data_IF_756343860364
#
_entry.id   IF_756343860364
#
_cell.length_a   1.000
_cell.length_b   1.000
_cell.length_c   1.000
_cell.angle_alpha   90.00
_cell.angle_beta   90.00
_cell.angle_gamma   90.00
#
_symmetry.space_group_name_H-M   'P 1'
#
loop_
_entity.id
_entity.type
_entity.pdbx_description
1 polymer ?
#
# COMPACT_ATOMS: atom_id res chain seq x y z
N UNK A 1 -22.60 9.79 -18.13
CA UNK A 1 -21.56 9.66 -19.02
C UNK A 1 -20.19 9.50 -16.91
N UNK A 2 -19.58 8.53 -16.90
CA UNK A 2 -18.46 8.54 -15.81
C UNK A 2 -17.50 9.52 -15.69
N UNK A 3 -16.88 10.41 -15.35
CA UNK A 3 -16.01 11.64 -15.41
C UNK A 3 -14.61 10.54 -15.09
N UNK A 4 -14.39 10.89 -16.80
CA UNK A 4 -12.71 9.75 -16.95
C UNK A 4 -11.62 10.38 -15.58
N UNK A 5 -11.04 9.40 -15.44
CA UNK A 5 -10.05 9.66 -14.36
C UNK A 5 -9.12 10.49 -15.09
N UNK A 6 -8.04 11.24 -14.76
CA UNK A 6 -7.12 12.04 -15.81
C UNK A 6 -5.59 12.22 -14.82
N UNK A 7 -4.39 11.93 -15.13
CA UNK A 7 -2.75 11.82 -13.81
C UNK A 7 -3.26 13.03 -13.52
N UNK A 8 -3.66 14.15 -13.87
CA UNK A 8 -3.75 14.96 -12.77
C UNK A 8 -4.40 14.78 -11.32
N UNK A 9 -5.91 14.62 -11.36
CA UNK A 9 -6.69 13.95 -10.66
C UNK A 9 -5.84 13.02 -9.73
N UNK A 10 -5.45 12.05 -10.29
CA UNK A 10 -4.93 10.66 -9.62
C UNK A 10 -4.34 11.44 -8.65
N UNK A 11 -2.92 12.98 -9.09
CA UNK A 11 -2.08 12.76 -8.20
C UNK A 11 -2.41 13.66 -6.89
N UNK A 12 -4.13 14.53 -7.66
CA UNK A 12 -4.43 15.00 -6.05
C UNK A 12 -4.70 13.79 -4.78
N UNK A 13 -5.73 12.99 -5.86
CA UNK A 13 -5.64 11.92 -4.70
C UNK A 13 -4.82 11.47 -3.99
N UNK A 14 -3.87 11.27 -4.57
CA UNK A 14 -2.59 10.74 -3.62
C UNK A 14 -2.06 11.55 -2.64
N UNK A 15 -1.58 12.83 -3.09
CA UNK A 15 -1.21 14.14 -2.26
C UNK A 15 -2.10 13.92 -0.98
N UNK A 16 -3.16 13.67 -0.66
CA UNK A 16 -4.23 13.62 -0.08
C UNK A 16 -3.85 12.49 0.97
N UNK A 17 -3.74 11.70 0.33
CA UNK A 17 -2.89 10.57 1.74
C UNK A 17 -1.91 10.61 2.00
N UNK A 18 -0.76 10.49 1.15
CA UNK A 18 0.17 10.37 1.62
C UNK A 18 1.20 11.98 2.08
N UNK A 19 1.75 12.11 3.63
CA UNK A 19 2.39 13.16 3.56
C UNK A 19 3.40 13.54 3.35
N UNK A 20 3.28 14.84 2.88
CA UNK A 20 4.82 15.43 2.34
C UNK A 20 5.14 16.21 3.66
N UNK A 21 4.31 16.75 4.73
CA UNK A 21 4.87 17.82 5.68
C UNK A 21 5.35 17.32 6.99
N UNK A 22 5.82 15.87 7.16
CA UNK A 22 6.39 15.16 8.51
C UNK A 22 5.52 15.16 9.57
N UNK A 23 4.23 15.95 10.30
CA UNK A 23 3.60 15.69 10.78
C UNK A 23 2.61 14.72 10.86
N UNK A 24 2.66 13.99 12.16
CA UNK A 24 1.53 12.91 12.16
C UNK A 24 0.76 13.09 12.85
N UNK A 25 -0.93 13.72 12.59
CA UNK A 25 -1.58 13.88 12.43
C UNK A 25 -2.70 12.71 13.70
N UNK A 26 -2.52 11.23 13.33
CA UNK A 26 -3.14 10.38 13.61
C UNK A 26 -2.63 8.86 14.54
N UNK A 27 -1.06 9.20 14.45
CA UNK A 27 0.29 8.27 15.02
C UNK A 27 -0.36 8.27 16.53
N UNK A 28 -1.45 8.59 17.39
CA UNK A 28 -1.78 8.81 18.72
C UNK A 28 -3.04 7.38 18.45
N UNK A 29 -3.09 7.15 17.71
CA UNK A 29 -3.77 5.77 17.36
C UNK A 29 -3.08 4.29 17.09
N UNK A 30 -1.87 4.28 17.32
CA UNK A 30 -1.50 3.24 17.65
C UNK A 30 -0.67 3.11 19.01
N UNK A 31 -1.44 4.16 19.77
CA UNK A 31 -0.94 4.02 21.44
C UNK A 31 -1.19 2.56 21.65
N UNK A 32 -2.51 1.58 21.53
CA UNK A 32 -3.57 0.60 21.99
C UNK A 32 -2.64 -0.11 21.61
N UNK A 33 -2.37 -0.45 20.24
CA UNK A 33 -2.52 -1.68 18.94
C UNK A 33 -1.39 -2.51 19.34
N UNK A 34 -0.54 -2.39 20.38
CA UNK A 34 0.91 -3.38 20.70
C UNK A 34 2.48 -3.43 19.53
N UNK A 35 1.67 -2.24 18.14
CA UNK A 35 3.13 -1.79 17.42
C UNK A 35 3.98 -1.06 18.30
N UNK A 36 3.98 -0.53 19.12
CA UNK A 36 5.33 -0.25 20.17
C UNK A 36 6.21 -0.89 20.59
N UNK A 37 5.65 -2.57 20.59
CA UNK A 37 6.41 -3.34 21.52
C UNK A 37 6.74 -4.01 20.14
N UNK A 38 7.39 -3.34 19.00
CA UNK A 38 7.43 -3.96 17.58
C UNK A 38 9.33 -3.46 17.87
N UNK A 39 10.52 -4.27 17.73
CA UNK A 39 12.01 -4.22 17.96
C UNK A 39 11.94 -4.13 16.62
N UNK A 40 11.44 -4.54 15.76
CA UNK A 40 11.77 -3.87 14.29
C UNK A 40 11.58 -2.36 14.02
N UNK A 41 12.40 -1.39 13.95
CA UNK A 41 12.43 0.36 13.59
C UNK A 41 11.40 0.36 12.27
N UNK A 42 12.04 -0.66 11.57
CA UNK A 42 11.65 -0.39 9.61
C UNK A 42 9.66 -0.84 10.18
N UNK A 43 9.81 -2.11 10.60
CA UNK A 43 8.33 -2.60 10.60
C UNK A 43 7.15 -1.43 11.45
N UNK A 44 8.16 -1.05 12.47
CA UNK A 44 7.63 0.33 13.17
C UNK A 44 7.09 0.92 12.71
N UNK A 45 8.13 1.86 11.73
CA UNK A 45 7.91 3.00 10.82
C UNK A 45 6.45 2.36 9.82
N UNK A 46 7.08 1.48 9.28
CA UNK A 46 5.51 1.04 8.64
C UNK A 46 4.35 1.17 8.97
N UNK A 47 4.63 0.43 10.26
CA UNK A 47 2.74 0.69 10.71
C UNK A 47 2.51 2.17 11.29
N UNK A 48 3.16 2.80 11.71
CA UNK A 48 2.68 4.56 11.90
C UNK A 48 2.79 5.13 10.91
N UNK A 49 3.28 5.12 9.71
CA UNK A 49 2.63 5.29 8.16
C UNK A 49 1.12 4.67 7.92
N UNK A 50 1.20 3.66 8.39
CA UNK A 50 0.02 2.57 7.97
C UNK A 50 -1.11 3.65 8.52
N UNK A 51 -1.22 3.87 10.12
CA UNK A 51 -1.90 4.45 10.74
C UNK A 51 -2.25 5.90 10.56
N UNK A 52 -1.33 6.85 9.76
CA UNK A 52 -1.25 7.94 9.02
C UNK A 52 -2.13 8.06 8.00
N UNK A 53 -1.70 7.19 7.01
CA UNK A 53 -2.20 7.21 5.37
C UNK A 53 -3.76 6.79 5.66
N UNK A 54 -4.39 5.87 6.71
CA UNK A 54 -5.00 5.25 6.39
C UNK A 54 -5.96 6.77 7.24
N UNK A 55 -5.64 7.44 8.12
CA UNK A 55 -6.48 8.50 8.63
C UNK A 55 -6.51 9.20 8.12
N UNK A 56 -5.38 10.43 6.84
CA UNK A 56 -5.78 11.11 5.87
C UNK A 56 -6.59 10.41 4.78
N UNK A 57 -6.69 9.33 4.51
CA UNK A 57 -7.57 8.88 3.76
C UNK A 57 -8.87 9.17 3.75
N UNK A 58 -8.81 8.50 5.16
CA UNK A 58 -10.50 8.70 5.78
C UNK A 58 -11.05 10.12 5.64
N UNK A 59 -9.96 10.82 6.16
CA UNK A 59 -10.34 12.32 6.32
C UNK A 59 -10.50 13.22 4.67
N UNK A 60 -10.02 12.33 3.78
CA UNK A 60 -10.03 13.11 2.47
C UNK A 60 -11.55 12.22 2.04
N UNK A 61 -11.70 10.64 2.06
CA UNK A 61 -12.93 10.67 1.65
C UNK A 61 -14.04 11.06 2.31
N UNK A 62 -14.09 11.40 3.51
CA UNK A 62 -15.13 12.03 3.89
C UNK A 62 -15.58 13.32 3.85
N UNK A 63 -14.61 14.36 3.85
CA UNK A 63 -14.41 15.53 2.90
C UNK A 63 -15.20 15.74 1.58
N UNK A 64 -15.11 14.56 1.08
CA UNK A 64 -15.41 14.51 -0.44
C UNK A 64 -17.05 13.98 -1.11
N UNK A 65 -18.05 14.21 -0.25
CA UNK A 65 -19.07 13.33 -0.36
C UNK A 65 -19.83 13.53 -1.51
N UNK A 66 -19.61 14.46 -2.87
CA UNK A 66 -20.46 14.38 -3.65
C UNK A 66 -19.24 14.10 -4.71
N UNK A 67 -17.72 13.35 -4.44
CA UNK A 67 -17.14 12.82 -5.56
C UNK A 67 -17.56 11.26 -5.95
N UNK A 68 -17.82 11.07 -6.94
CA UNK A 68 -18.05 9.48 -7.62
C UNK A 68 -16.74 8.85 -7.55
N UNK A 69 -15.45 9.18 -7.37
CA UNK A 69 -14.12 8.43 -7.42
C UNK A 69 -13.61 8.69 -5.89
N UNK A 70 -14.46 8.93 -4.65
CA UNK A 70 -14.01 8.81 -3.69
C UNK A 70 -13.07 7.69 -3.36
N UNK A 71 -13.50 6.40 -3.70
CA UNK A 71 -13.44 5.22 -3.35
C UNK A 71 -12.10 4.81 -3.91
N UNK A 72 -11.30 5.51 -4.64
CA UNK A 72 -9.93 5.47 -4.98
C UNK A 72 -9.07 5.61 -3.83
N UNK A 73 -9.42 6.51 -2.67
CA UNK A 73 -8.63 6.84 -1.07
C UNK A 73 -8.44 5.14 -0.56
N UNK A 74 -9.52 4.34 -0.94
CA UNK A 74 -8.76 3.12 0.17
C UNK A 74 -8.17 2.34 -1.37
N UNK A 75 -8.87 2.43 -2.19
CA UNK A 75 -7.85 1.39 -3.42
C UNK A 75 -6.38 2.16 -3.12
N UNK A 76 -5.89 3.17 -3.40
CA UNK A 76 -4.25 3.66 -3.19
C UNK A 76 -4.09 3.36 -1.76
N UNK A 77 -4.96 3.69 -0.63
CA UNK A 77 -4.13 2.70 0.65
C UNK A 77 -3.43 1.80 0.41
N UNK A 78 -4.84 0.60 -0.20
CA UNK A 78 -4.52 -0.86 -0.27
C UNK A 78 -3.44 -1.30 -0.64
N UNK A 79 -3.61 -0.61 -2.45
CA UNK A 79 -2.16 -0.87 -3.01
C UNK A 79 -1.08 -0.27 -1.89
N UNK A 80 -0.89 0.99 -1.79
CA UNK A 80 0.48 1.16 -1.15
C UNK A 80 0.87 0.38 0.10
N UNK A 81 0.21 -0.63 1.22
CA UNK A 81 0.40 -1.46 2.04
C UNK A 81 0.50 -3.01 1.45
N UNK A 82 0.08 -3.15 0.43
CA UNK A 82 0.76 -4.70 -0.36
C UNK A 82 1.64 -4.44 -1.07
N UNK A 83 2.08 -3.03 -1.17
CA UNK A 83 3.90 -2.87 -1.74
C UNK A 83 4.65 -2.94 -0.54
N UNK A 84 4.56 -2.32 0.48
CA UNK A 84 4.69 -2.07 1.78
C UNK A 84 5.17 -3.62 2.26
N UNK A 85 4.13 -4.34 2.39
CA UNK A 85 4.44 -5.85 2.68
C UNK A 85 4.80 -6.76 1.49
N UNK A 86 4.71 -6.46 0.20
CA UNK A 86 5.86 -6.83 -0.53
C UNK A 86 7.34 -6.93 -0.49
N UNK A 87 7.58 -5.77 -0.06
CA UNK A 87 9.09 -5.68 0.11
C UNK A 87 9.44 -6.13 1.34
N UNK A 88 8.97 -5.20 2.56
CA UNK A 88 8.99 -6.30 3.95
C UNK A 88 9.10 -7.58 3.99
N UNK A 89 8.62 -8.60 3.51
CA UNK A 89 8.15 -10.06 3.42
C UNK A 89 8.86 -10.38 2.24
N UNK A 90 9.69 -9.57 1.22
CA UNK A 90 10.25 -10.35 -0.39
C UNK A 90 9.14 -11.19 -0.31
N UNK A 91 8.20 -10.73 -0.75
CA UNK A 91 6.95 -10.98 -1.73
C UNK A 91 6.69 -12.36 -0.55
N UNK A 92 6.61 -12.31 0.84
CA UNK A 92 6.24 -13.21 1.20
C UNK A 92 7.26 -14.66 1.93
N UNK A 93 8.20 -14.68 1.05
CA UNK A 93 9.11 -15.78 1.07
C UNK A 93 9.77 -15.65 1.97
N UNK A 94 9.80 -14.55 2.82
CA UNK A 94 10.73 -14.78 4.16
C UNK A 94 9.77 -15.04 5.30
N UNK A 95 9.80 -15.97 6.07
CA UNK A 95 8.51 -16.51 6.82
C UNK A 95 8.98 -15.83 8.16
N UNK A 96 9.77 -15.55 8.77
CA UNK A 96 10.12 -14.60 9.99
C UNK A 96 9.69 -13.34 9.50
N UNK A 97 9.76 -12.27 8.25
CA UNK A 97 9.39 -10.94 8.20
C UNK A 97 7.95 -11.48 7.84
N UNK A 98 7.26 -12.40 7.43
CA UNK A 98 5.95 -12.62 7.19
C UNK A 98 5.42 -12.77 8.83
N UNK A 99 5.69 -13.45 9.66
CA UNK A 99 5.48 -13.34 11.18
C UNK A 99 5.22 -12.34 11.85
N UNK A 100 6.30 -11.36 11.63
CA UNK A 100 6.38 -10.01 12.22
C UNK A 100 5.20 -9.21 11.23
N UNK A 101 5.09 -9.34 10.23
CA UNK A 101 3.98 -8.40 9.65
C UNK A 101 2.40 -8.86 9.99
N UNK A 102 2.20 -10.20 10.53
CA UNK A 102 0.91 -10.84 10.71
C UNK A 102 1.07 -10.26 12.17
N UNK A 103 2.40 -10.25 12.79
CA UNK A 103 1.23 -9.95 14.28
C UNK A 103 1.64 -8.21 14.21
N UNK A 104 2.60 -7.04 13.72
CA UNK A 104 2.59 -5.99 13.98
C UNK A 104 1.93 -4.94 13.15
N UNK A 105 1.57 -5.53 12.03
CA UNK A 105 0.66 -4.69 10.92
C UNK A 105 -0.61 -5.47 10.76
N UNK A 106 -1.33 -6.64 10.75
CA UNK A 106 -2.42 -7.36 10.30
C UNK A 106 -3.05 -7.42 11.81
N UNK A 107 -3.29 -7.57 12.68
CA UNK A 107 -3.97 -7.67 14.20
C UNK A 107 -3.95 -6.41 14.59
N UNK A 108 -3.10 -5.82 14.30
CA UNK A 108 -3.22 -3.96 14.83
C UNK A 108 -4.15 -3.06 14.20
N UNK A 109 -4.42 -3.45 12.33
CA UNK A 109 -5.15 -2.86 11.77
C UNK A 109 -6.42 -2.99 12.17
N UNK A 110 -7.08 -3.94 12.68
CA UNK A 110 -8.20 -3.90 13.06
C UNK A 110 -8.80 -2.80 13.96
N UNK A 111 -7.93 -2.77 14.55
CA UNK A 111 -7.86 -1.61 16.05
C UNK A 111 -7.48 -0.58 15.86
N UNK A 112 -6.61 0.01 14.90
CA UNK A 112 -7.10 1.03 14.03
C UNK A 112 -7.98 1.43 13.35
N UNK A 113 -8.77 0.87 12.91
CA UNK A 113 -9.15 0.52 12.00
C UNK A 113 -10.82 1.14 12.99
N UNK A 114 -10.91 0.44 14.27
CA UNK A 114 -11.94 0.91 15.34
C UNK A 114 -11.80 1.96 15.90
N UNK A 115 -10.32 2.71 16.54
CA UNK A 115 -9.63 3.93 16.46
C UNK A 115 -10.54 4.53 15.97
N UNK A 116 -10.68 4.63 14.59
CA UNK A 116 -11.14 5.70 13.91
C UNK A 116 -12.84 5.80 13.62
N UNK A 117 -13.52 5.01 14.62
CA UNK A 117 -14.88 4.75 14.90
C UNK A 117 -15.62 4.42 13.95
N UNK A 118 -14.97 3.85 12.72
CA UNK A 118 -15.50 3.80 11.34
C UNK A 118 -15.83 2.16 11.16
N UNK A 119 -17.46 2.31 10.10
CA UNK A 119 -18.05 1.10 9.83
C UNK A 119 -17.63 0.30 8.41
N UNK A 120 -17.81 1.24 7.58
CA UNK A 120 -17.26 0.52 6.23
C UNK A 120 -16.66 1.37 5.42
N UNK A 121 -15.78 2.93 5.50
CA UNK A 121 -15.07 3.49 4.52
C UNK A 121 -14.13 2.31 3.80
N UNK A 122 -13.31 1.87 4.04
CA UNK A 122 -11.99 0.78 3.59
C UNK A 122 -12.16 -0.08 4.45
N UNK A 123 -12.57 -1.34 4.21
CA UNK A 123 -11.97 -2.73 4.67
C UNK A 123 -10.41 -3.03 4.03
N UNK A 124 -9.16 -2.86 5.01
CA UNK A 124 -7.99 -3.06 4.11
C UNK A 124 -8.05 -4.43 4.50
N UNK A 125 -7.80 -5.23 3.38
CA UNK A 125 -7.25 -6.19 3.11
C UNK A 125 -5.68 -7.37 3.70
N UNK A 126 -6.26 -7.43 4.51
CA UNK A 126 -4.88 -7.93 5.12
C UNK A 126 -4.05 -9.88 4.24
N UNK A 127 -4.86 -10.29 3.75
CA UNK A 127 -4.94 -11.16 3.05
C UNK A 127 -3.53 -11.62 2.04
N UNK A 128 -3.38 -12.72 1.56
CA UNK A 128 -2.30 -13.28 0.53
C UNK A 128 -0.90 -12.67 0.79
N UNK A 129 0.16 -13.66 0.05
CA UNK A 129 1.45 -12.68 -0.49
C UNK A 129 1.77 -13.16 -1.92
N UNK A 130 2.77 -12.03 -2.14
CA UNK A 130 3.09 -12.27 -3.76
C UNK A 130 4.41 -13.14 -3.58
N UNK A 131 4.10 -14.37 -3.95
CA UNK A 131 5.78 -15.53 -3.71
C UNK A 131 6.30 -14.96 -5.31
N UNK A 132 5.99 -14.03 -6.13
CA UNK A 132 6.95 -13.69 -7.44
C UNK A 132 8.52 -13.22 -7.12
N UNK A 133 8.81 -12.76 -5.75
CA UNK A 133 9.72 -11.92 -5.56
C UNK A 133 11.20 -12.94 -6.32
N UNK A 134 12.17 -12.02 -6.59
CA UNK A 134 13.35 -12.59 -7.18
C UNK A 134 14.13 -13.14 -6.18
N UNK A 135 14.67 -14.22 -6.26
CA UNK A 135 15.64 -15.21 -4.85
C UNK A 135 16.57 -14.67 -4.62
N UNK A 136 17.56 -13.94 -5.74
CA UNK A 136 18.88 -13.50 -5.59
C UNK A 136 18.79 -12.00 -4.93
N UNK A 137 17.79 -11.50 -4.22
CA UNK A 137 17.78 -10.08 -3.64
C UNK A 137 16.86 -10.54 -2.05
N UNK A 138 16.50 -12.02 -1.82
CA UNK A 138 16.28 -12.55 -0.63
C UNK A 138 17.58 -13.11 0.44
N UNK A 139 17.82 -12.46 1.31
CA UNK A 139 19.00 -12.72 2.06
C UNK A 139 18.91 -14.12 2.50
N UNK A 140 20.40 -14.89 2.11
CA UNK A 140 20.56 -16.27 2.72
C UNK A 140 19.70 -16.99 4.54
N UNK A 141 20.23 -15.61 5.07
CA UNK A 141 19.48 -15.40 6.83
C UNK A 141 18.49 -15.52 6.69
N UNK A 142 17.12 -14.77 6.26
CA UNK A 142 16.07 -14.62 6.33
C UNK A 142 14.89 -15.05 7.29
N UNK A 143 15.44 -16.67 7.34
CA UNK A 143 14.97 -17.31 7.72
C UNK A 143 15.75 -17.65 9.35
N UNK A 144 17.12 -17.23 9.16
CA UNK A 144 17.72 -17.77 10.43
C UNK A 144 17.73 -16.50 11.33
N UNK A 145 18.39 -17.33 12.33
CA UNK A 145 18.54 -16.30 13.44
C UNK A 145 19.49 -14.73 13.80
N UNK A 146 19.79 -14.68 12.37
CA UNK A 146 20.91 -13.40 12.46
C UNK A 146 19.97 -12.21 12.29
N UNK A 147 20.61 -11.16 12.65
CA UNK A 147 20.10 -9.99 12.45
C UNK A 147 19.80 -9.61 10.85
N UNK A 148 18.42 -10.02 10.07
CA UNK A 148 18.40 -9.27 8.79
C UNK A 148 18.08 -7.50 8.53
N UNK A 149 19.04 -7.22 8.35
CA UNK A 149 18.99 -5.54 7.20
C UNK A 149 17.82 -5.69 6.36
N UNK A 150 16.82 -5.10 6.90
CA UNK A 150 15.62 -4.86 6.17
C UNK A 150 16.27 -3.87 4.91
N UNK A 151 16.69 -4.12 3.57
CA UNK A 151 16.67 -2.55 2.65
C UNK A 151 15.46 -2.09 2.07
N UNK A 152 14.35 -1.05 2.99
CA UNK A 152 13.59 -0.42 2.23
C UNK A 152 14.54 0.81 1.83
N UNK A 153 14.32 0.72 0.35
CA UNK A 153 14.44 1.61 -0.73
C UNK A 153 14.35 3.10 -0.35
N UNK A 154 13.93 3.81 0.96
CA UNK A 154 13.55 5.13 1.23
C UNK A 154 13.66 6.15 0.27
N UNK A 155 14.86 6.01 -0.49
CA UNK A 155 15.14 7.17 -1.57
C UNK A 155 14.36 6.53 -2.86
N UNK A 156 13.81 5.53 -2.90
CA UNK A 156 13.12 5.67 -4.32
C UNK A 156 11.83 6.53 -4.42
N UNK A 157 11.47 7.33 -5.07
CA UNK A 157 10.35 8.10 -5.57
C UNK A 157 9.12 7.03 -6.45
N UNK A 158 9.36 5.72 -5.93
CA UNK A 158 8.20 4.77 -6.37
C UNK A 158 6.81 5.07 -6.57
N UNK A 159 6.31 6.04 -5.95
CA UNK A 159 5.00 6.41 -5.86
C UNK A 159 4.81 7.16 -6.95
N UNK A 160 5.60 8.08 -7.65
CA UNK A 160 5.06 8.37 -8.59
C UNK A 160 4.80 7.92 -10.34
N UNK A 161 6.03 6.69 -9.81
CA UNK A 161 6.40 5.56 -10.89
C UNK A 161 5.34 4.78 -11.27
N UNK A 162 4.93 4.31 -10.10
CA UNK A 162 3.60 3.60 -9.19
C UNK A 162 2.30 4.38 -9.37
N UNK A 163 2.44 5.22 -9.84
CA UNK A 163 0.64 6.55 -9.75
C UNK A 163 0.65 6.36 -11.64
N UNK A 164 2.02 6.41 -12.18
CA UNK A 164 1.99 5.68 -14.02
C UNK A 164 1.81 4.96 -14.27
N UNK A 165 2.26 3.94 -13.85
CA UNK A 165 2.21 1.75 -13.82
C UNK A 165 0.72 2.01 -13.20
N UNK A 166 -0.45 2.16 -12.29
CA UNK A 166 -1.52 2.06 -12.26
C UNK A 166 -2.62 2.97 -12.83
N UNK A 167 -2.16 3.87 -13.57
CA UNK A 167 -3.26 4.48 -14.28
C UNK A 167 -2.76 3.80 -16.03
N UNK A 168 -1.39 3.57 -16.51
CA UNK A 168 -1.40 2.73 -17.67
C UNK A 168 -1.97 1.12 -17.32
N UNK A 169 -2.04 0.47 -16.55
CA UNK A 169 -2.84 -0.96 -15.97
C UNK A 169 -4.50 -0.35 -16.53
N UNK A 170 -5.35 0.76 -15.72
CA UNK A 170 -6.28 1.06 -15.82
C UNK A 170 -6.72 1.19 -17.29
N UNK A 171 -6.03 2.19 -17.52
CA UNK A 171 -6.31 2.79 -19.45
C UNK A 171 -6.05 1.83 -20.15
N UNK A 172 -5.42 0.38 -19.98
CA UNK A 172 -4.85 -1.08 -20.52
C UNK A 172 -6.10 -1.82 -20.67
N UNK A 173 -6.66 -1.95 -19.22
CA UNK A 173 -8.39 -2.36 -19.13
C UNK A 173 -9.38 -2.09 -19.44
N UNK A 174 -9.45 -0.26 -19.42
CA UNK A 174 -10.38 0.07 -20.40
C UNK A 174 -10.38 0.05 -22.03
N UNK A 175 -8.92 -0.08 -22.34
CA UNK A 175 -8.83 -0.70 -23.91
C UNK A 175 -9.33 -1.94 -24.18
N UNK A 176 -9.03 -2.93 -23.34
CA UNK A 176 -9.17 -4.17 -23.34
C UNK A 176 -10.64 -4.72 -23.70
N UNK A 177 -11.56 -3.85 -22.56
CA UNK A 177 -13.15 -3.89 -22.38
C UNK A 177 -13.82 -3.37 -24.24
N UNK A 178 -12.98 -1.63 -24.21
CA UNK A 178 -13.35 -1.70 -25.70
C UNK A 178 -13.15 -1.93 -26.78
N UNK A 179 -12.02 -2.72 -26.51
CA UNK A 179 -10.84 -4.34 -27.52
C UNK A 179 -11.67 -5.36 -27.60
N UNK A 180 -12.41 -5.72 -26.69
CA UNK A 180 -13.11 -7.17 -26.64
C UNK A 180 -13.98 -7.71 -28.25
N UNK A 181 -13.95 -6.81 -28.81
CA UNK A 181 -14.45 -7.41 -30.42
C UNK A 181 -13.33 -7.62 -31.28
N UNK A 182 -11.79 -7.77 -30.80
CA UNK A 182 -11.16 -7.84 -31.76
C UNK A 182 -10.02 -8.81 -30.78
N UNK A 183 -9.88 -9.95 -31.02
CA UNK A 183 -8.29 -10.39 -30.35
C UNK A 183 -7.23 -10.24 -31.24
N UNK A 184 -6.40 -9.61 -30.24
CA UNK A 184 -4.70 -10.24 -30.28
C UNK A 184 -3.85 -9.51 -29.47
N UNK A 185 -2.78 -10.60 -28.25
CA UNK A 185 -1.94 -10.33 -27.51
C UNK A 185 -1.25 -9.20 -27.46
N UNK A 186 -0.98 -9.03 -26.13
CA UNK A 186 0.74 -9.06 -25.94
C UNK A 186 1.78 -7.57 -26.20
N UNK A 187 1.74 -6.55 -24.66
CA UNK A 187 2.97 -6.50 -24.14
C UNK A 187 2.74 -6.21 -22.82
N UNK A 188 3.51 -6.92 -22.00
CA UNK A 188 3.64 -6.87 -20.32
C UNK A 188 5.54 -6.55 -20.25
N UNK A 189 5.56 -5.60 -20.05
CA UNK A 189 7.17 -5.12 -20.25
C UNK A 189 6.75 -3.75 -19.52
N UNK A 190 7.71 -3.53 -18.59
CA UNK A 190 7.59 -1.55 -17.87
C UNK A 190 6.96 -1.28 -16.81
N UNK A 191 6.55 -2.58 -15.75
CA UNK A 191 6.95 -2.02 -14.47
C UNK A 191 7.67 -3.11 -13.62
N UNK A 192 8.65 -3.54 -13.91
CA UNK A 192 9.80 -3.98 -13.61
C UNK A 192 11.35 -2.99 -13.90
N UNK A 193 11.44 -2.74 -12.82
CA UNK A 193 12.36 -1.60 -13.04
C UNK A 193 13.58 -1.35 -13.92
N UNK A 194 13.98 0.05 -14.05
CA UNK A 194 15.14 0.63 -14.13
C UNK A 194 14.84 2.04 -14.59
#
# INVERSE_FOLDING_TARGET
>A
MAPQLTIPRIKEYYQKIFLKDGNFKHADKVIKTGILDCNDPILKSIAFLITENYGNARDAYNANTGDTNKELYCTFLQEWIDYMKYFYTYGGKCEAKKKLWMKYINEPLEQIEKEFHDNSWCSTSTEGFDNSFQSELIPDNCNGHGTISSVIPLSFTPMESWIKCYIRKKKKSWQDINNQGKEELSENSLCNLN
#
